data_IF_803080135342
#
_entry.id   IF_803080135342
#
_cell.length_a   1.000
_cell.length_b   1.000
_cell.length_c   1.000
_cell.angle_alpha   90.00
_cell.angle_beta   90.00
_cell.angle_gamma   90.00
#
_symmetry.space_group_name_H-M   'P 1'
#
loop_
_entity.id
_entity.type
_entity.pdbx_description
1 polymer ?
#
# COMPACT_ATOMS: atom_id res chain seq x y z
N UNK A 1 -48.17 -8.70 -7.01
CA UNK A 1 -47.05 -8.24 -6.01
C UNK A 1 -45.80 -8.55 -6.88
N UNK A 2 -44.71 -7.68 -7.67
CA UNK A 2 -43.81 -7.87 -7.62
C UNK A 2 -42.98 -7.76 -7.46
N UNK A 3 -41.59 -9.05 -7.19
CA UNK A 3 -41.08 -8.94 -5.88
C UNK A 3 -39.68 -8.31 -7.14
N UNK A 4 -39.70 -6.86 -6.22
CA UNK A 4 -38.25 -6.31 -7.16
C UNK A 4 -36.90 -6.74 -6.69
N UNK A 5 -36.86 -7.62 -7.33
CA UNK A 5 -35.12 -8.09 -7.03
C UNK A 5 -34.40 -6.86 -6.86
N UNK A 6 -33.57 -6.61 -5.96
CA UNK A 6 -32.87 -5.58 -5.43
C UNK A 6 -31.83 -6.79 -5.97
N UNK A 7 -30.48 -6.46 -6.72
CA UNK A 7 -29.41 -6.98 -7.02
C UNK A 7 -28.79 -7.06 -5.65
N UNK A 8 -28.10 -8.33 -5.17
CA UNK A 8 -26.84 -7.82 -4.15
C UNK A 8 -26.36 -6.97 -4.21
N UNK A 9 -25.58 -5.55 -3.64
CA UNK A 9 -24.62 -4.74 -4.09
C UNK A 9 -23.16 -5.95 -4.71
N UNK A 10 -23.02 -5.41 -5.54
CA UNK A 10 -21.46 -6.03 -6.12
C UNK A 10 -20.82 -5.91 -5.02
N UNK A 11 -19.91 -6.95 -4.23
CA UNK A 11 -19.36 -7.05 -3.28
C UNK A 11 -18.00 -6.29 -3.73
N UNK A 12 -17.19 -6.05 -5.51
CA UNK A 12 -16.12 -5.81 -5.17
C UNK A 12 -16.13 -5.36 -6.54
N UNK A 13 -16.93 -3.95 -6.43
CA UNK A 13 -17.22 -3.16 -8.02
C UNK A 13 -16.26 -2.83 -9.00
N UNK A 14 -16.10 -2.93 -10.25
CA UNK A 14 -15.18 -2.71 -10.85
C UNK A 14 -14.13 -1.62 -10.54
N UNK A 15 -15.10 -0.43 -10.52
CA UNK A 15 -14.64 0.86 -9.97
C UNK A 15 -14.43 1.27 -8.50
N UNK A 16 -13.52 1.17 -7.96
CA UNK A 16 -12.92 1.23 -6.83
C UNK A 16 -13.44 2.77 -5.73
N UNK A 17 -13.08 2.37 -4.11
CA UNK A 17 -12.95 3.62 -4.11
C UNK A 17 -11.66 4.33 -3.85
N UNK A 18 -11.45 5.71 -3.99
CA UNK A 18 -10.00 6.16 -4.13
C UNK A 18 -9.10 5.78 -2.89
N UNK A 19 -9.59 5.12 -1.87
CA UNK A 19 -9.12 4.95 -0.58
C UNK A 19 -8.88 3.81 -0.20
N UNK A 20 -9.38 2.38 -1.13
CA UNK A 20 -9.00 1.16 -1.12
C UNK A 20 -8.21 0.63 -1.95
N UNK A 21 -7.70 -0.68 -1.25
CA UNK A 21 -6.24 -0.75 -1.84
C UNK A 21 -6.44 -1.96 -2.90
N UNK A 22 -5.57 -1.23 -4.11
CA UNK A 22 -5.66 -2.24 -5.19
C UNK A 22 -5.22 -3.37 -5.73
N UNK A 23 -4.62 -4.12 -4.59
CA UNK A 23 -3.90 -5.40 -4.31
C UNK A 23 -4.76 -6.34 -3.49
N UNK A 24 -4.71 -5.21 -2.13
CA UNK A 24 -5.98 -6.59 -1.18
C UNK A 24 -7.46 -6.82 -1.34
N UNK A 25 -7.98 -6.33 -2.40
CA UNK A 25 -9.06 -6.26 -3.01
C UNK A 25 -9.25 -7.93 -3.81
N UNK A 26 -7.87 -7.90 -4.17
CA UNK A 26 -7.93 -9.19 -4.98
C UNK A 26 -6.85 -10.31 -3.98
N UNK A 27 -6.78 -10.55 -2.55
CA UNK A 27 -6.35 -10.98 -1.92
C UNK A 27 -7.00 -12.11 -0.93
N UNK A 28 -7.45 -13.05 -1.82
CA UNK A 28 -8.33 -14.46 -1.43
C UNK A 28 -7.44 -14.85 -0.21
N UNK A 29 -6.67 -14.52 0.74
CA UNK A 29 -6.34 -14.59 1.97
C UNK A 29 -6.68 -13.97 2.83
N UNK A 30 -7.33 -12.56 2.86
CA UNK A 30 -8.15 -12.13 3.63
C UNK A 30 -9.20 -11.95 3.51
N UNK A 31 -10.16 -11.72 4.62
CA UNK A 31 -11.49 -12.00 4.68
C UNK A 31 -12.48 -10.83 3.63
N UNK A 32 -13.52 -10.64 3.62
CA UNK A 32 -14.38 -9.90 2.61
C UNK A 32 -14.29 -8.79 2.87
N UNK A 33 -14.46 -7.96 4.48
CA UNK A 33 -14.33 -6.85 4.71
C UNK A 33 -12.53 -6.18 4.93
N UNK A 34 -11.91 -7.18 4.90
CA UNK A 34 -10.50 -6.70 4.71
C UNK A 34 -10.08 -6.24 3.36
N UNK A 35 -10.28 -6.90 2.44
CA UNK A 35 -10.37 -7.21 1.28
C UNK A 35 -10.91 -5.56 0.33
N UNK A 36 -12.24 -5.20 0.99
CA UNK A 36 -13.58 -3.98 0.69
C UNK A 36 -12.36 -2.72 2.09
N UNK A 37 -11.81 -2.89 2.44
CA UNK A 37 -11.27 -2.13 3.69
C UNK A 37 -11.20 -0.35 3.08
N UNK A 38 -11.66 0.29 3.21
CA UNK A 38 -11.08 1.93 3.00
C UNK A 38 -10.68 2.22 4.35
N UNK A 39 -9.48 2.86 3.56
CA UNK A 39 -8.73 3.65 4.28
C UNK A 39 -8.91 5.21 4.46
N UNK A 40 -8.81 5.80 5.69
CA UNK A 40 -8.94 6.95 5.95
C UNK A 40 -8.90 8.23 4.94
N UNK A 41 -7.92 8.07 4.37
CA UNK A 41 -7.12 8.95 3.00
C UNK A 41 -6.49 8.46 2.30
N UNK A 42 -6.56 8.30 0.85
CA UNK A 42 -5.77 7.99 -0.23
C UNK A 42 -4.16 8.08 0.54
N UNK A 43 -3.80 9.04 0.85
CA UNK A 43 -2.14 8.98 0.98
C UNK A 43 -1.74 7.63 1.95
N UNK A 44 -2.62 7.09 3.07
CA UNK A 44 -2.39 6.53 3.79
C UNK A 44 -2.73 5.00 3.07
N UNK A 45 -3.60 4.69 2.36
CA UNK A 45 -3.74 3.45 1.50
C UNK A 45 -2.43 3.49 0.55
N UNK A 46 -2.03 4.76 0.04
CA UNK A 46 -0.77 4.63 -1.07
C UNK A 46 0.60 4.52 0.02
N UNK A 47 0.86 5.05 1.29
CA UNK A 47 1.53 4.54 2.36
C UNK A 47 1.69 2.54 2.28
N UNK A 48 0.37 1.78 2.83
CA UNK A 48 0.24 0.53 2.67
C UNK A 48 0.73 0.10 1.27
N UNK A 49 -0.14 0.07 0.22
CA UNK A 49 0.35 -0.08 -1.09
C UNK A 49 1.92 0.42 -1.24
N UNK A 50 2.79 1.06 -1.04
CA UNK A 50 4.14 1.23 -1.53
C UNK A 50 5.15 -0.01 -0.65
N UNK A 51 4.36 -0.24 0.37
CA UNK A 51 5.37 -0.55 1.50
C UNK A 51 4.91 -2.23 1.51
N UNK A 52 3.85 -2.88 1.59
CA UNK A 52 3.23 -3.97 1.29
C UNK A 52 3.48 -4.91 -0.15
N UNK A 53 3.01 -3.84 -1.27
CA UNK A 53 2.73 -4.46 -2.27
C UNK A 53 3.85 -3.97 -3.49
N UNK A 54 4.25 -2.92 -3.40
CA UNK A 54 5.06 -2.11 -4.15
C UNK A 54 6.63 -2.70 -4.74
N UNK A 55 7.09 -3.45 -3.62
CA UNK A 55 8.64 -4.26 -3.79
C UNK A 55 8.35 -5.14 -4.51
N UNK A 56 7.40 -6.04 -4.45
CA UNK A 56 7.23 -7.14 -5.15
C UNK A 56 7.18 -6.88 -6.55
N UNK A 57 6.30 -5.81 -6.98
CA UNK A 57 6.15 -5.65 -8.13
C UNK A 57 7.70 -4.86 -8.76
N UNK A 58 8.11 -4.20 -8.34
CA UNK A 58 9.61 -3.65 -8.53
C UNK A 58 10.58 -4.74 -8.89
N UNK A 59 10.26 -5.75 -8.23
CA UNK A 59 11.14 -7.08 -8.48
C UNK A 59 10.74 -7.66 -9.23
N UNK A 60 9.60 -7.77 -9.69
CA UNK A 60 8.50 -8.65 -10.81
C UNK A 60 9.08 -7.97 -12.65
N UNK A 61 9.60 -6.25 -12.34
CA UNK A 61 9.72 -5.38 -13.40
C UNK A 61 11.34 -5.94 -14.16
N UNK A 62 12.61 -5.54 -12.95
CA UNK A 62 13.56 -6.12 -13.04
C UNK A 62 13.89 -7.14 -13.39
N UNK A 63 13.12 -8.57 -13.06
CA UNK A 63 13.53 -9.61 -13.54
C UNK A 63 12.58 -10.11 -14.62
N UNK A 64 12.12 -9.23 -15.45
CA UNK A 64 11.08 -9.49 -16.60
C UNK A 64 10.08 -10.36 -16.18
N UNK A 65 9.64 -10.60 -15.07
CA UNK A 65 8.13 -11.30 -14.26
C UNK A 65 7.32 -10.38 -14.91
N UNK A 66 6.16 -10.97 -15.52
CA UNK A 66 4.71 -10.02 -15.71
C UNK A 66 3.84 -9.39 -14.49
N UNK A 67 3.66 -8.61 -14.58
CA UNK A 67 2.82 -7.77 -13.44
C UNK A 67 1.70 -7.97 -13.61
N UNK A 68 0.91 -8.80 -12.56
CA UNK A 68 -0.45 -8.69 -12.64
C UNK A 68 -1.76 -7.80 -12.16
N UNK A 69 -2.71 -7.37 -12.43
CA UNK A 69 -3.90 -6.56 -11.42
C UNK A 69 -4.66 -8.28 -10.41
N UNK A 70 -4.44 -7.53 -9.21
CA UNK A 70 -4.82 -8.81 -8.24
C UNK A 70 -6.78 -8.40 -8.55
N UNK A 71 -7.34 -7.25 -8.81
CA UNK A 71 -8.69 -7.09 -8.94
C UNK A 71 -9.72 -8.69 -9.30
N UNK A 72 -10.39 -8.69 -8.85
CA UNK A 72 -10.78 -10.17 -9.60
C UNK A 72 -12.11 -9.81 -10.56
N UNK A 73 -12.11 -8.92 -10.91
CA UNK A 73 -12.86 -8.91 -12.35
C UNK A 73 -11.98 -8.62 -13.50
N UNK A 74 -10.24 -7.95 -13.32
CA UNK A 74 -9.32 -8.26 -13.89
C UNK A 74 -8.81 -9.50 -14.24
N UNK A 75 -9.20 -10.44 -15.44
CA UNK A 75 -9.08 -11.31 -15.87
C UNK A 75 -7.44 -11.50 -16.77
N UNK A 76 -6.45 -12.06 -16.11
CA UNK A 76 -5.26 -12.46 -16.97
C UNK A 76 -4.45 -10.89 -17.41
N UNK A 77 -5.12 -10.14 -16.83
CA UNK A 77 -4.25 -8.66 -16.98
C UNK A 77 -2.98 -8.88 -17.11
N UNK A 78 -1.85 -8.76 -17.94
CA UNK A 78 -0.34 -8.77 -17.44
C UNK A 78 0.62 -7.63 -17.91
N UNK A 79 1.47 -6.74 -17.10
CA UNK A 79 1.99 -5.51 -17.72
C UNK A 79 3.66 -6.02 -17.88
N UNK A 80 4.21 -5.38 -18.35
CA UNK A 80 5.64 -5.44 -18.51
C UNK A 80 6.59 -4.46 -17.32
N UNK A 81 5.81 -3.55 -17.54
CA UNK A 81 6.49 -1.95 -16.45
C UNK A 81 5.16 -1.76 -15.65
N UNK A 82 5.71 -1.49 -14.32
CA UNK A 82 4.10 -0.60 -13.01
C UNK A 82 4.12 0.04 -13.78
N UNK A 83 4.27 1.49 -14.51
CA UNK A 83 3.61 2.44 -14.96
C UNK A 83 2.59 2.42 -15.54
N UNK A 84 2.28 1.01 -16.41
CA UNK A 84 1.40 0.40 -17.09
C UNK A 84 0.65 -0.09 -16.64
N UNK A 85 0.40 -0.83 -15.07
CA UNK A 85 -0.07 -1.25 -14.40
C UNK A 85 -0.55 -0.14 -13.56
N UNK A 86 0.05 0.83 -12.91
CA UNK A 86 -0.73 2.07 -12.57
C UNK A 86 -1.63 2.53 -13.59
N UNK A 87 -1.37 3.00 -14.60
CA UNK A 87 -2.54 3.23 -15.59
C UNK A 87 -3.94 2.65 -15.06
N UNK A 88 -3.52 1.45 -15.81
CA UNK A 88 -4.81 0.57 -15.68
C UNK A 88 -5.26 0.83 -14.39
N UNK A 89 -4.78 0.84 -13.60
CA UNK A 89 -5.30 1.00 -11.67
C UNK A 89 -5.95 2.13 -11.82
N UNK A 90 -5.46 3.39 -12.69
CA UNK A 90 -6.26 4.77 -12.54
C UNK A 90 -7.57 4.60 -13.63
N UNK A 91 -7.34 3.73 -14.64
CA UNK A 91 -8.22 4.18 -15.55
C UNK A 91 -9.24 3.08 -15.44
N UNK A 92 -8.78 1.81 -15.11
CA UNK A 92 -10.04 0.69 -15.01
C UNK A 92 -10.82 0.65 -13.47
N UNK A 93 -10.08 0.92 -12.27
CA UNK A 93 -10.67 0.96 -10.98
C UNK A 93 -10.53 2.41 -10.33
N UNK A 94 -10.04 3.68 -11.19
CA UNK A 94 -10.69 4.92 -10.34
C UNK A 94 -9.11 5.11 -9.35
N UNK A 95 -8.42 4.35 -9.00
CA UNK A 95 -7.52 4.84 -7.19
C UNK A 95 -6.05 4.87 -8.71
N UNK A 96 -5.65 6.62 -7.56
CA UNK A 96 -4.41 6.91 -7.93
C UNK A 96 -3.24 6.47 -7.09
N UNK A 97 -2.32 5.58 -7.92
CA UNK A 97 -1.22 5.15 -6.94
C UNK A 97 0.10 6.23 -7.29
N UNK A 98 0.90 6.21 -6.35
CA UNK A 98 1.96 7.09 -6.57
C UNK A 98 2.88 6.71 -7.69
N UNK A 99 3.21 7.47 -8.37
CA UNK A 99 4.62 7.45 -9.81
C UNK A 99 5.74 6.67 -8.97
N UNK A 100 6.61 6.37 -9.78
CA UNK A 100 7.80 6.07 -9.43
C UNK A 100 8.57 7.12 -9.05
N UNK A 101 8.56 8.42 -9.55
CA UNK A 101 9.36 9.53 -9.21
C UNK A 101 8.87 10.35 -8.05
N UNK A 102 7.56 9.86 -7.90
CA UNK A 102 7.12 9.88 -6.25
C UNK A 102 7.40 9.19 -5.36
N UNK A 103 7.52 7.98 -5.64
CA UNK A 103 7.96 6.85 -4.79
C UNK A 103 9.57 7.35 -4.09
N UNK A 104 10.54 7.47 -5.37
CA UNK A 104 11.75 7.67 -5.24
C UNK A 104 12.09 8.51 -4.49
N UNK A 105 11.42 10.23 -4.63
CA UNK A 105 11.32 11.05 -3.70
C UNK A 105 10.78 10.86 -2.24
N UNK A 106 10.01 9.77 -1.74
CA UNK A 106 9.46 9.54 -1.06
C UNK A 106 10.99 8.80 0.38
N UNK A 107 11.40 7.43 -0.68
CA UNK A 107 12.05 7.09 -0.28
C UNK A 107 13.70 7.85 0.39
N UNK A 108 14.05 8.53 -0.49
CA UNK A 108 15.06 9.86 -0.48
C UNK A 108 14.92 10.50 0.70
N UNK A 109 13.49 11.16 1.01
CA UNK A 109 13.35 11.83 2.31
C UNK A 109 13.03 10.74 3.24
N UNK A 110 12.87 9.96 3.47
CA UNK A 110 13.00 8.73 4.27
C UNK A 110 14.41 8.57 4.70
N UNK A 111 15.20 8.01 3.73
CA UNK A 111 16.64 8.04 4.03
C UNK A 111 17.20 9.31 4.02
N UNK A 112 16.90 10.56 4.22
CA UNK A 112 17.55 11.47 4.64
C UNK A 112 17.68 11.85 6.34
N UNK A 113 16.02 11.51 6.45
CA UNK A 113 15.23 11.90 7.96
C UNK A 113 16.07 10.76 8.79
N UNK A 114 16.55 9.45 8.30
CA UNK A 114 16.93 8.57 9.14
C UNK A 114 18.74 8.84 9.31
N UNK A 115 19.21 9.21 8.10
CA UNK A 115 20.68 9.71 8.55
C UNK A 115 20.47 10.92 9.46
N UNK A 116 19.76 11.84 9.83
CA UNK A 116 19.91 13.35 10.91
C UNK A 116 19.54 12.36 12.08
N UNK A 117 18.81 11.30 12.20
CA UNK A 117 18.31 10.70 13.68
C UNK A 117 19.50 9.76 14.14
N UNK A 118 20.04 9.42 13.16
CA UNK A 118 21.55 8.41 13.59
C UNK A 118 22.98 9.27 13.95
N UNK A 119 22.66 10.70 13.62
CA UNK A 119 24.13 11.53 13.39
C UNK A 119 23.69 12.39 14.49
N UNK A 120 22.23 12.97 15.14
CA UNK A 120 22.08 13.13 16.23
C UNK A 120 22.49 12.27 17.68
N UNK A 121 22.36 10.46 18.01
CA UNK A 121 23.01 9.45 18.28
C UNK A 121 24.13 9.73 19.00
N UNK A 122 25.03 10.32 18.39
CA UNK A 122 26.48 10.44 18.67
C UNK A 122 26.89 11.76 19.64
N UNK A 123 26.20 12.90 19.72
CA UNK A 123 26.17 13.88 20.60
C UNK A 123 25.85 13.68 21.83
N UNK A 124 25.55 12.72 22.83
CA UNK A 124 25.20 12.80 23.97
C UNK A 124 26.48 11.94 24.77
N UNK A 125 27.46 13.09 25.50
CA UNK A 125 28.01 13.26 26.70
C UNK A 125 28.37 12.13 27.55
N UNK A 126 29.50 11.71 27.29
CA UNK A 126 30.14 11.39 28.70
C UNK A 126 30.01 11.92 29.60
N UNK A 127 29.23 11.31 31.07
CA UNK A 127 28.85 11.82 32.14
C UNK A 127 27.41 11.72 32.69
N UNK A 128 27.97 10.68 33.84
CA UNK A 128 26.93 10.74 34.88
C UNK A 128 25.93 9.68 34.85
N UNK A 129 25.94 8.74 35.96
CA UNK A 129 24.66 7.98 37.03
C UNK A 129 23.35 8.89 36.88
N UNK A 130 22.77 8.24 36.68
CA UNK A 130 21.34 7.99 37.79
C UNK A 130 20.68 6.81 37.73
N UNK A 131 20.75 5.82 38.59
CA UNK A 131 19.70 4.32 38.22
C UNK A 131 18.45 4.94 38.89
N UNK A 132 17.73 4.72 37.96
CA UNK A 132 15.70 4.86 38.37
C UNK A 132 15.67 3.25 38.17
N UNK A 133 15.43 2.45 38.95
CA UNK A 133 14.38 1.51 39.35
C UNK A 133 13.15 1.78 39.44
N UNK A 134 12.20 1.40 38.48
CA UNK A 134 10.87 1.33 39.03
C UNK A 134 9.92 0.25 38.35
N UNK A 135 9.86 -0.84 39.27
CA UNK A 135 8.96 -2.05 39.28
C UNK A 135 7.62 -1.48 38.97
N UNK A 136 6.92 -2.03 37.64
CA UNK A 136 5.04 -2.11 37.69
C UNK A 136 5.07 -3.80 37.24
N UNK A 137 4.68 -4.80 38.12
CA UNK A 137 4.03 -5.78 37.89
C UNK A 137 2.88 -5.61 36.85
N UNK A 138 2.37 -6.40 36.42
CA UNK A 138 1.18 -6.79 35.66
C UNK A 138 1.20 -8.26 34.96
#
# INVERSE_FOLDING_TARGET
>A
MGVEFVPSPDRFPLLMHAAQCSDCIGDERLSVEERAFTYCRPTVMNDHFDSQHLVRREQAEQSGEKIRCEHPKCWNLKFQYIDEFRRHVYEVHGVILRSSEQVKRKRLRKARRLRMIAGKGTERNLGGKDICSVEILA
#
